data_IF_686842589126
#
_entry.id   IF_686842589126
#
_cell.length_a   1.000
_cell.length_b   1.000
_cell.length_c   1.000
_cell.angle_alpha   90.00
_cell.angle_beta   90.00
_cell.angle_gamma   90.00
#
_symmetry.space_group_name_H-M   'P 1'
#
loop_
_entity.id
_entity.type
_entity.pdbx_description
1 polymer ?
#
# COMPACT_ATOMS: atom_id res chain seq x y z
N UNK A 1 -2.75 -4.38 1.88
CA UNK A 1 -1.29 -4.58 1.87
C UNK A 1 -1.31 -5.11 3.36
N UNK A 2 0.04 -6.16 3.60
CA UNK A 2 0.23 -6.68 5.03
C UNK A 2 1.52 -6.11 5.21
N UNK A 3 1.82 -5.37 6.48
CA UNK A 3 2.83 -4.52 6.86
C UNK A 3 3.44 -5.01 7.59
N UNK A 4 4.60 -5.26 7.96
CA UNK A 4 5.93 -5.55 9.46
C UNK A 4 6.78 -4.67 9.39
N UNK A 5 7.56 -4.27 10.52
CA UNK A 5 8.00 -3.15 11.05
C UNK A 5 8.97 -3.61 11.98
N UNK A 6 10.52 -3.70 12.15
CA UNK A 6 11.32 -4.12 12.75
C UNK A 6 12.41 -2.83 13.25
N UNK A 7 12.55 -2.79 14.11
CA UNK A 7 14.03 -2.11 14.81
C UNK A 7 14.97 -2.86 15.08
N UNK A 8 16.08 -2.24 14.36
CA UNK A 8 17.59 -2.88 14.61
C UNK A 8 18.42 -1.84 15.96
N UNK A 9 18.02 -1.83 16.87
CA UNK A 9 19.23 -1.10 17.25
C UNK A 9 20.18 -0.88 17.66
N UNK A 10 21.45 -2.27 17.03
CA UNK A 10 22.79 -2.61 17.10
C UNK A 10 22.99 -1.38 15.63
N UNK A 11 22.06 -1.45 14.48
CA UNK A 11 22.83 -0.73 13.59
C UNK A 11 22.09 0.78 13.38
N UNK A 12 20.77 1.08 14.90
CA UNK A 12 20.04 2.45 14.49
C UNK A 12 19.43 2.55 12.98
N UNK A 13 18.93 1.13 12.74
CA UNK A 13 18.20 1.10 11.87
C UNK A 13 16.72 0.58 11.72
N UNK A 14 15.52 0.64 10.85
CA UNK A 14 14.53 0.45 10.73
C UNK A 14 14.13 0.17 9.32
N UNK A 15 13.85 -1.78 9.70
CA UNK A 15 13.15 -2.74 8.35
C UNK A 15 11.69 -2.56 8.54
N UNK A 16 11.29 -1.97 7.07
CA UNK A 16 9.89 -2.34 6.59
C UNK A 16 9.47 -3.40 5.64
N UNK A 17 8.47 -4.18 5.53
CA UNK A 17 7.96 -4.95 4.69
C UNK A 17 6.74 -4.65 4.47
N UNK A 18 6.46 -4.68 3.11
CA UNK A 18 5.30 -4.89 2.33
C UNK A 18 5.23 -5.76 1.65
N UNK A 19 4.02 -6.56 1.70
CA UNK A 19 3.41 -7.73 0.82
C UNK A 19 2.24 -6.90 0.01
N UNK A 20 1.75 -6.58 -1.36
CA UNK A 20 0.92 -6.28 -1.96
C UNK A 20 0.82 -7.04 -2.85
N UNK A 21 -0.30 -7.95 -3.03
CA UNK A 21 -0.60 -8.05 -4.96
C UNK A 21 -0.30 -6.79 -6.09
N UNK A 22 0.56 -7.22 -6.56
CA UNK A 22 1.69 -6.49 -7.35
C UNK A 22 0.40 -6.21 -8.77
N UNK A 23 -0.43 -6.51 -9.09
CA UNK A 23 -1.90 -6.26 -10.43
C UNK A 23 -3.07 -5.57 -9.97
N UNK A 24 -3.78 -5.78 -8.37
CA UNK A 24 -4.32 -4.91 -7.82
C UNK A 24 -3.96 -3.91 -7.10
N UNK A 25 -3.11 -3.46 -5.98
CA UNK A 25 -2.87 -2.41 -5.23
C UNK A 25 -1.63 -2.29 -6.04
N UNK A 26 -0.32 -2.99 -6.72
CA UNK A 26 0.49 -1.90 -7.66
C UNK A 26 0.23 -1.66 -9.16
N UNK A 27 -1.32 -1.69 -9.69
CA UNK A 27 -1.37 -1.77 -10.70
C UNK A 27 -2.85 -0.76 -11.13
N UNK A 28 -3.53 -1.77 -11.17
CA UNK A 28 -5.57 -1.50 -11.96
C UNK A 28 -6.46 -1.41 -10.33
N UNK A 29 -6.15 -2.31 -9.36
CA UNK A 29 -7.04 -1.60 -8.60
C UNK A 29 -6.95 0.15 -7.61
N UNK A 30 -5.00 0.13 -7.65
CA UNK A 30 -4.98 1.63 -6.93
C UNK A 30 -5.27 2.44 -8.14
N UNK A 31 -5.28 2.16 -9.53
CA UNK A 31 -5.80 3.12 -10.34
C UNK A 31 -7.56 3.30 -9.88
N UNK A 32 -8.02 2.05 -10.24
CA UNK A 32 -9.85 2.27 -10.11
C UNK A 32 -10.07 3.09 -8.76
N UNK A 33 -9.56 3.07 -7.87
CA UNK A 33 -9.52 3.64 -6.27
C UNK A 33 -9.36 5.12 -6.69
N UNK A 34 -8.00 5.17 -7.57
CA UNK A 34 -7.92 6.80 -7.60
C UNK A 34 -8.97 7.55 -8.68
N UNK A 35 -9.37 6.30 -9.63
CA UNK A 35 -10.41 6.87 -10.47
C UNK A 35 -11.93 7.53 -9.26
N UNK A 36 -12.17 6.35 -9.00
CA UNK A 36 -12.99 6.50 -7.84
C UNK A 36 -13.18 8.16 -7.38
N UNK A 37 -12.38 8.40 -6.19
CA UNK A 37 -11.81 9.64 -6.04
C UNK A 37 -12.34 11.10 -6.52
N UNK A 38 -11.79 11.05 -8.21
CA UNK A 38 -11.64 11.80 -9.20
C UNK A 38 -13.28 11.81 -9.64
N UNK A 39 -13.79 11.12 -9.64
CA UNK A 39 -15.25 11.01 -10.25
C UNK A 39 -16.34 11.53 -8.91
N UNK A 40 -15.88 11.50 -7.73
CA UNK A 40 -16.52 11.52 -6.29
C UNK A 40 -17.53 10.68 -6.01
N UNK A 41 -16.72 9.02 -6.61
CA UNK A 41 -16.86 7.87 -5.82
C UNK A 41 -16.84 7.53 -4.10
N UNK A 42 -17.23 6.63 -3.91
CA UNK A 42 -16.51 6.10 -2.70
C UNK A 42 -15.02 5.89 -2.96
N UNK A 43 -13.93 5.65 -2.24
CA UNK A 43 -12.86 5.45 -2.70
C UNK A 43 -12.84 3.51 -3.15
N UNK A 44 -13.61 2.62 -1.77
CA UNK A 44 -13.88 1.25 -2.18
C UNK A 44 -15.00 0.75 -2.47
N UNK A 45 -15.25 1.64 -3.78
CA UNK A 45 -16.22 1.17 -4.82
C UNK A 45 -15.96 -0.15 -5.58
#
# INVERSE_FOLDING_TARGET
AHLQVITDRKSGRIYAFAAIDNLNRGTAGQAVQSLNIALGLPEDA
#
